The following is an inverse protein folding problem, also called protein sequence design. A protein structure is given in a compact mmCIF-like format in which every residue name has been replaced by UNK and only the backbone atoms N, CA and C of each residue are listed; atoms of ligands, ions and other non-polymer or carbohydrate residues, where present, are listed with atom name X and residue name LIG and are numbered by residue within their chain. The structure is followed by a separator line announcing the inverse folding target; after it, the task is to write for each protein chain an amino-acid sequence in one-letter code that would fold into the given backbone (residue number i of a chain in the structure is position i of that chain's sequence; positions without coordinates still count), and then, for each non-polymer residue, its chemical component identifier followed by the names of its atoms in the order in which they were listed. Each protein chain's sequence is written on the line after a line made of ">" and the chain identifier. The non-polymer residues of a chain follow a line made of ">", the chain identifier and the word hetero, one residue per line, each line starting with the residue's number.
data_IF_177769863618
#
_entry.id   IF_177769863618
#
_cell.length_a   1.000
_cell.length_b   1.000
_cell.length_c   1.000
_cell.angle_alpha   90.00
_cell.angle_beta   90.00
_cell.angle_gamma   90.00
#
_symmetry.space_group_name_H-M   'P 1'
#
loop_
_entity.id
_entity.type
_entity.pdbx_description
1 polymer ?
#
# COMPACT_ATOMS: atom_id res chain seq x y z
N UNK A 1 -54.89 -6.12 -8.76
CA UNK A 1 -53.71 -4.21 -8.61
C UNK A 1 -52.74 -4.52 -7.41
N UNK A 2 -52.42 -5.82 -7.61
CA UNK A 2 -51.18 -5.59 -6.36
C UNK A 2 -49.56 -6.45 -6.80
N UNK A 3 -49.86 -6.48 -8.10
CA UNK A 3 -48.30 -7.35 -8.34
C UNK A 3 -47.27 -6.25 -9.38
N UNK A 4 -47.81 -5.27 -9.62
CA UNK A 4 -46.73 -4.09 -10.28
C UNK A 4 -46.23 -3.59 -9.41
N UNK A 5 -46.02 -3.77 -8.14
CA UNK A 5 -45.73 -2.71 -7.26
C UNK A 5 -44.35 -3.19 -6.69
N UNK A 6 -43.55 -4.76 -6.87
CA UNK A 6 -42.78 -5.26 -6.34
C UNK A 6 -41.45 -5.08 -7.10
N UNK A 7 -42.07 -5.13 -8.87
CA UNK A 7 -40.31 -4.96 -9.68
C UNK A 7 -39.86 -3.63 -9.76
N UNK A 8 -40.04 -2.69 -8.89
CA UNK A 8 -39.66 -1.30 -9.24
C UNK A 8 -38.65 -0.94 -8.31
N UNK A 9 -38.52 -2.13 -7.03
CA UNK A 9 -37.93 -1.50 -6.21
C UNK A 9 -36.33 -2.68 -6.12
N UNK A 10 -36.31 -3.15 -7.11
CA UNK A 10 -34.94 -4.09 -7.19
C UNK A 10 -34.23 -4.04 -8.42
N UNK A 11 -34.21 -2.23 -8.93
CA UNK A 11 -33.69 -1.47 -9.89
C UNK A 11 -32.48 -0.56 -9.12
N UNK A 12 -31.53 -1.24 -8.81
CA UNK A 12 -30.24 -1.10 -8.93
C UNK A 12 -29.96 0.06 -8.21
N UNK A 13 -29.20 -0.37 -6.51
CA UNK A 13 -28.49 0.42 -6.06
C UNK A 13 -27.40 -0.20 -6.98
N UNK A 14 -26.68 -0.35 -7.95
CA UNK A 14 -25.49 -0.23 -8.95
C UNK A 14 -24.34 0.48 -8.27
N UNK A 15 -24.00 0.47 -7.18
CA UNK A 15 -22.77 1.49 -6.93
C UNK A 15 -22.08 0.80 -7.88
N UNK A 16 -21.58 1.18 -8.74
CA UNK A 16 -20.62 1.58 -9.62
C UNK A 16 -19.47 2.03 -8.93
N UNK A 17 -18.72 1.64 -7.98
CA UNK A 17 -17.29 2.30 -7.32
C UNK A 17 -17.16 2.59 -8.56
N UNK A 18 -16.69 3.51 -8.85
CA UNK A 18 -16.00 4.51 -10.00
C UNK A 18 -14.55 4.26 -9.73
N UNK A 19 -13.57 3.46 -10.19
CA UNK A 19 -12.35 3.39 -9.54
C UNK A 19 -11.91 4.57 -9.89
N UNK A 20 -10.61 4.54 -8.78
CA UNK A 20 -9.96 6.37 -9.27
C UNK A 20 -8.86 5.43 -10.17
N UNK A 21 -9.08 5.50 -11.89
CA UNK A 21 -7.77 5.14 -12.26
C UNK A 21 -7.24 6.17 -12.91
N UNK A 22 -7.50 7.28 -12.78
CA UNK A 22 -6.63 8.71 -13.22
C UNK A 22 -5.16 8.54 -12.16
N UNK A 23 -4.04 8.59 -12.74
CA UNK A 23 -3.33 8.46 -11.96
C UNK A 23 -1.82 9.51 -12.73
N UNK A 24 -1.18 10.28 -11.94
CA UNK A 24 -0.79 11.41 -12.31
C UNK A 24 0.53 11.25 -13.45
N UNK A 25 0.88 10.40 -13.84
CA UNK A 25 1.67 9.42 -15.18
C UNK A 25 1.74 7.92 -15.19
N UNK A 26 1.78 7.25 -16.45
CA UNK A 26 2.09 6.06 -16.35
C UNK A 26 3.17 5.42 -15.67
N UNK A 27 4.08 6.25 -15.68
CA UNK A 27 5.32 5.67 -15.05
C UNK A 27 4.76 5.64 -13.47
N UNK A 28 4.39 6.43 -13.07
CA UNK A 28 3.49 5.72 -11.36
C UNK A 28 2.69 4.92 -11.38
N UNK A 29 2.18 4.36 -12.38
CA UNK A 29 1.46 2.89 -12.28
C UNK A 29 1.98 1.75 -11.61
N UNK A 30 1.45 1.49 -10.17
CA UNK A 30 1.89 0.12 -9.63
C UNK A 30 0.99 -1.38 -10.24
N UNK A 31 1.49 -2.12 -10.44
CA UNK A 31 0.93 -3.10 -11.43
C UNK A 31 0.63 -4.37 -10.05
N UNK A 32 -0.83 -4.20 -10.42
CA UNK A 32 -1.87 -4.90 -9.81
C UNK A 32 -2.35 -6.48 -9.91
N UNK A 33 -1.09 -7.03 -11.61
CA UNK A 33 -1.26 -8.58 -12.20
C UNK A 33 0.01 -8.79 -11.95
N UNK A 34 0.80 -9.11 -11.50
CA UNK A 34 2.39 -9.27 -11.04
C UNK A 34 2.88 -10.43 -11.63
N UNK A 35 1.37 -11.54 -11.83
CA UNK A 35 1.74 -12.72 -11.99
C UNK A 35 1.25 -12.99 -14.16
N UNK A 36 1.79 -13.99 -14.37
CA UNK A 36 1.56 -14.35 -15.97
C UNK A 36 0.08 -14.34 -16.40
N UNK A 37 -0.47 -13.95 -17.37
CA UNK A 37 -1.61 -13.80 -17.86
C UNK A 37 -2.88 -12.83 -17.48
N UNK A 38 -2.34 -11.27 -16.97
CA UNK A 38 -2.82 -10.33 -17.27
C UNK A 38 -4.11 -10.23 -18.74
N UNK A 39 -5.37 -10.12 -17.94
CA UNK A 39 -6.75 -9.62 -19.21
C UNK A 39 -7.22 -8.35 -18.76
N UNK A 40 -7.71 -7.68 -19.35
CA UNK A 40 -8.80 -6.70 -18.45
C UNK A 40 -9.96 -7.68 -17.68
N UNK A 41 -10.50 -8.56 -18.30
CA UNK A 41 -11.64 -9.09 -17.29
C UNK A 41 -10.79 -9.33 -16.12
N UNK A 42 -9.94 -10.23 -15.85
CA UNK A 42 -8.98 -10.57 -14.25
C UNK A 42 -8.85 -9.42 -13.58
N UNK A 43 -8.03 -8.16 -14.63
CA UNK A 43 -7.70 -6.75 -13.80
C UNK A 43 -8.90 -6.11 -12.98
N UNK A 44 -9.86 -6.31 -13.69
CA UNK A 44 -11.21 -5.75 -13.39
C UNK A 44 -11.86 -6.31 -12.24
N UNK A 45 -11.84 -7.84 -12.38
CA UNK A 45 -12.27 -8.85 -11.25
C UNK A 45 -11.61 -8.23 -9.52
N UNK A 46 -10.31 -7.83 -9.81
CA UNK A 46 -9.46 -7.83 -8.60
C UNK A 46 -8.99 -5.82 -8.09
N UNK A 47 -10.43 -5.41 -8.96
CA UNK A 47 -11.13 -3.56 -8.91
C UNK A 47 -9.83 -3.27 -8.92
N UNK A 48 -9.31 -3.72 -9.85
CA UNK A 48 -8.02 -2.78 -10.78
C UNK A 48 -8.18 -2.07 -11.71
N UNK A 49 -7.53 -0.82 -12.20
CA UNK A 49 -7.57 -0.13 -13.33
C UNK A 49 -6.62 -0.60 -14.63
N UNK A 50 -7.45 -1.16 -15.65
CA UNK A 50 -7.04 -1.52 -17.10
C UNK A 50 -7.14 -0.42 -17.80
N UNK A 51 -5.72 0.00 -18.54
CA UNK A 51 -5.50 1.33 -19.31
C UNK A 51 -3.97 0.69 -20.16
N UNK A 52 -3.98 0.85 -21.73
CA UNK A 52 -2.59 0.92 -22.53
C UNK A 52 -2.21 1.74 -22.01
N UNK A 53 -0.95 1.89 -22.03
CA UNK A 53 -0.12 2.85 -21.41
C UNK A 53 0.15 3.98 -22.25
N UNK A 54 0.03 5.06 -22.17
CA UNK A 54 -0.04 6.23 -23.34
C UNK A 54 1.14 6.18 -24.18
N UNK A 55 0.84 5.51 -25.39
CA UNK A 55 2.20 5.48 -26.61
C UNK A 55 2.85 6.79 -26.62
N UNK A 56 4.14 6.44 -25.73
CA UNK A 56 4.97 7.96 -25.90
C UNK A 56 5.26 8.48 -27.25
N UNK A 57 4.17 8.95 -27.66
CA UNK A 57 4.30 9.31 -28.96
C UNK A 57 5.33 10.95 -28.93
N UNK A 58 6.92 10.71 -28.79
CA UNK A 58 7.89 12.00 -29.06
C UNK A 58 8.23 11.77 -27.13
N UNK A 59 8.70 10.91 -27.06
CA UNK A 59 9.47 10.84 -25.53
C UNK A 59 10.84 11.08 -25.99
N UNK A 60 11.60 12.10 -26.00
CA UNK A 60 12.75 12.62 -26.12
C UNK A 60 13.67 11.53 -25.37
N UNK A 61 13.03 10.54 -24.06
CA UNK A 61 13.78 10.19 -22.99
C UNK A 61 13.82 8.52 -23.24
N UNK A 62 14.75 8.30 -23.90
CA UNK A 62 15.70 7.04 -24.52
C UNK A 62 15.57 6.10 -23.17
N UNK A 63 15.28 6.17 -21.71
CA UNK A 63 15.59 5.28 -20.80
C UNK A 63 14.03 4.84 -20.33
N UNK A 64 12.72 5.33 -20.96
CA UNK A 64 11.05 5.01 -21.10
C UNK A 64 10.82 3.79 -21.85
N UNK A 65 12.17 3.25 -22.91
CA UNK A 65 11.56 2.23 -23.51
C UNK A 65 11.89 0.76 -23.01
N UNK A 66 12.31 0.99 -21.48
CA UNK A 66 12.66 -0.28 -20.82
C UNK A 66 11.80 -0.19 -19.49
N UNK A 67 11.02 0.83 -19.50
CA UNK A 67 10.20 0.60 -18.22
C UNK A 67 8.95 -0.36 -18.64
N UNK A 68 8.73 -1.69 -18.18
CA UNK A 68 7.94 -2.15 -18.43
C UNK A 68 7.05 -1.74 -17.97
N UNK A 69 5.54 -0.72 -18.48
CA UNK A 69 4.32 -0.14 -17.86
C UNK A 69 3.19 -1.38 -17.53
N UNK A 70 2.36 -1.11 -16.61
CA UNK A 70 1.22 -1.92 -16.53
C UNK A 70 0.11 -1.75 -16.94
N UNK A 71 -0.26 -2.26 -17.83
CA UNK A 71 -1.72 -2.80 -18.28
C UNK A 71 -2.85 -2.43 -17.36
N UNK A 72 -2.91 -3.48 -15.98
CA UNK A 72 -3.48 -3.71 -15.28
C UNK A 72 -2.89 -3.03 -13.79
N UNK A 73 -3.28 -2.17 -13.31
CA UNK A 73 -2.41 -0.96 -12.22
C UNK A 73 -3.54 -0.66 -11.10
N UNK A 74 -3.51 -0.78 -9.75
CA UNK A 74 -3.88 -0.53 -8.33
C UNK A 74 -4.98 1.22 -8.80
N UNK A 75 -5.54 1.23 -8.50
CA UNK A 75 -6.65 2.24 -8.63
C UNK A 75 -6.07 3.15 -7.22
N UNK A 76 -5.92 5.12 -7.39
CA UNK A 76 -5.74 5.39 -5.83
C UNK A 76 -6.50 5.61 -4.84
N UNK A 77 -7.74 4.95 -5.12
CA UNK A 77 -8.55 4.32 -3.76
C UNK A 77 -8.36 3.08 -3.63
N UNK A 78 -7.40 2.34 -4.10
CA UNK A 78 -7.55 1.21 -3.79
C UNK A 78 -7.25 0.40 -2.34
N UNK A 79 -8.22 -0.60 -1.71
CA UNK A 79 -8.03 -0.79 0.15
C UNK A 79 -6.51 -0.88 0.24
N UNK A 80 -6.20 0.08 1.16
CA UNK A 80 -5.01 -0.84 1.83
C UNK A 80 -4.99 -0.01 3.33
N UNK A 81 -3.76 -0.38 4.31
CA UNK A 81 -4.29 -0.09 5.75
C UNK A 81 -3.94 1.62 6.09
N UNK A 82 -4.37 1.83 7.68
CA UNK A 82 -4.65 2.93 8.02
C UNK A 82 -4.33 3.09 9.49
N UNK A 83 -3.87 3.45 9.95
CA UNK A 83 -3.38 3.88 11.32
C UNK A 83 -4.43 3.60 12.26
N UNK A 84 -4.79 2.56 12.80
CA UNK A 84 -5.51 2.69 14.28
C UNK A 84 -5.05 3.68 15.39
N UNK A 85 -3.78 2.71 15.81
CA UNK A 85 -3.18 3.63 17.09
C UNK A 85 -1.62 4.07 17.03
N UNK A 86 -1.25 4.91 17.10
CA UNK A 86 0.49 5.18 17.65
C UNK A 86 0.83 5.37 19.10
N UNK A 87 1.40 4.75 19.39
CA UNK A 87 2.06 3.88 20.87
C UNK A 87 3.40 4.32 21.22
N UNK A 88 3.98 5.13 21.94
CA UNK A 88 5.48 5.48 21.81
C UNK A 88 5.74 4.08 22.92
N UNK A 89 7.06 3.69 22.82
CA UNK A 89 7.99 2.65 23.34
C UNK A 89 9.38 3.24 23.41
N UNK A 90 10.16 2.77 24.20
CA UNK A 90 11.50 2.80 25.01
C UNK A 90 12.26 2.90 23.56
N UNK A 91 12.11 2.11 22.75
CA UNK A 91 12.73 1.51 20.87
C UNK A 91 12.46 2.62 19.94
N UNK A 92 11.29 3.01 20.20
CA UNK A 92 10.61 4.36 19.57
C UNK A 92 9.37 3.97 19.46
N UNK A 93 8.47 3.89 18.56
CA UNK A 93 6.98 3.80 18.18
C UNK A 93 6.60 2.70 17.78
N UNK A 94 5.23 1.92 18.46
CA UNK A 94 4.73 0.74 17.74
C UNK A 94 3.49 1.30 17.57
N UNK A 95 2.58 1.44 16.28
CA UNK A 95 1.62 1.34 15.81
C UNK A 95 0.63 -0.12 15.06
N UNK A 96 -0.60 0.09 15.26
CA UNK A 96 -1.70 -0.50 15.17
C UNK A 96 -1.83 -0.08 13.80
N UNK A 97 -1.97 -1.30 12.88
CA UNK A 97 -2.60 -0.19 11.34
C UNK A 97 -3.72 -1.47 10.88
N UNK A 98 -4.62 -0.88 10.34
CA UNK A 98 -5.70 -1.87 9.98
C UNK A 98 -6.10 -1.52 8.31
N UNK A 99 -6.80 -2.81 7.78
CA UNK A 99 -7.39 -2.71 6.59
C UNK A 99 -8.08 -2.90 6.33
N UNK A 100 -9.45 -2.13 6.09
CA UNK A 100 -11.24 -1.85 5.88
C UNK A 100 -11.65 -3.36 5.07
N UNK A 101 -10.59 -3.54 3.88
CA UNK A 101 -11.49 -4.83 3.07
C UNK A 101 -10.25 -5.74 2.73
N UNK A 102 -10.71 -6.88 2.94
CA UNK A 102 -10.22 -7.69 1.88
C UNK A 102 -9.82 -7.43 0.60
N UNK A 103 -9.00 -8.01 -0.17
CA UNK A 103 -8.60 -7.51 -1.52
C UNK A 103 -8.55 -9.24 -2.10
N UNK A 104 -7.92 -9.09 -3.49
CA UNK A 104 -7.96 -10.22 -4.10
C UNK A 104 -6.86 -11.34 -3.76
N UNK A 105 -5.70 -10.39 -2.65
CA UNK A 105 -4.84 -10.84 -2.14
C UNK A 105 -5.44 -12.67 -1.14
N UNK A 106 -4.85 -13.47 -1.31
CA UNK A 106 -5.40 -14.84 -0.58
C UNK A 106 -4.86 -14.36 0.95
N UNK A 107 -5.38 -14.65 1.90
CA UNK A 107 -5.61 -14.70 3.07
C UNK A 107 -4.86 -13.65 3.53
N UNK A 108 -5.44 -12.18 3.31
CA UNK A 108 -5.50 -10.64 3.61
C UNK A 108 -5.23 -10.87 5.31
N UNK A 109 -4.38 -10.09 6.05
CA UNK A 109 -4.45 -9.74 7.69
C UNK A 109 -4.47 -8.87 7.79
N UNK A 110 -5.67 -8.36 8.36
CA UNK A 110 -6.62 -6.98 8.34
C UNK A 110 -5.67 -6.41 9.36
N UNK A 111 -5.26 -6.95 10.25
CA UNK A 111 -5.02 -5.81 11.37
C UNK A 111 -3.34 -6.64 11.81
N UNK A 112 -2.12 -5.41 11.50
CA UNK A 112 -0.92 -5.47 11.82
C UNK A 112 -0.46 -4.43 12.66
N UNK A 113 0.76 -5.09 13.25
CA UNK A 113 1.82 -4.40 14.28
C UNK A 113 2.72 -4.01 13.65
N UNK A 114 3.06 -2.69 13.36
CA UNK A 114 4.68 -2.08 13.19
C UNK A 114 5.14 -1.43 14.34
N UNK A 115 6.28 -2.02 14.81
CA UNK A 115 7.20 -1.68 15.20
C UNK A 115 8.52 -0.73 14.60
N UNK A 116 8.22 0.51 14.53
CA UNK A 116 10.00 1.71 14.44
C UNK A 116 10.58 1.91 15.32
N UNK A 117 11.71 1.01 15.33
CA UNK A 117 12.87 1.00 16.17
C UNK A 117 14.38 1.91 15.58
N UNK A 118 14.61 2.86 16.51
CA UNK A 118 15.94 3.27 16.71
C UNK A 118 17.24 2.64 16.92
N UNK A 119 17.84 2.08 16.09
CA UNK A 119 18.71 1.44 16.79
C UNK A 119 19.85 2.01 16.59
N UNK A 120 20.57 2.75 15.84
CA UNK A 120 21.75 3.65 16.22
C UNK A 120 21.14 4.90 14.98
N UNK A 121 22.74 5.81 15.36
CA UNK A 121 22.00 7.30 14.50
C UNK A 121 21.84 6.84 13.06
N UNK A 122 22.16 6.13 12.58
CA UNK A 122 22.79 5.82 10.93
C UNK A 122 21.60 4.57 10.28
N UNK A 123 21.36 3.84 11.94
CA UNK A 123 20.19 2.62 11.61
C UNK A 123 18.91 2.81 12.06
N UNK A 124 17.80 2.82 11.01
CA UNK A 124 16.53 2.71 11.96
C UNK A 124 15.77 0.75 11.28
N UNK A 125 15.29 0.26 11.72
CA UNK A 125 14.37 -1.06 11.43
C UNK A 125 12.73 -0.38 11.88
N UNK A 126 12.71 -1.06 10.86
CA UNK A 126 10.63 -1.28 10.71
C UNK A 126 10.45 -3.29 11.16
N UNK A 127 9.41 -3.18 11.56
CA UNK A 127 9.32 -4.43 11.65
C UNK A 127 7.13 -4.67 11.34
N UNK A 128 7.12 -5.19 10.54
CA UNK A 128 5.75 -5.23 10.56
C UNK A 128 5.44 -6.57 10.24
N UNK A 129 4.28 -7.01 11.48
CA UNK A 129 3.80 -8.57 11.81
C UNK A 129 2.49 -8.86 12.43
N UNK A 130 2.02 -10.00 12.49
CA UNK A 130 1.01 -10.08 12.44
C UNK A 130 1.29 -10.22 14.41
N UNK A 131 0.46 -9.62 14.96
CA UNK A 131 0.40 -9.64 16.46
C UNK A 131 -0.30 -10.84 17.19
N UNK A 132 -1.15 -11.63 16.54
CA UNK A 132 -1.95 -12.43 16.67
C UNK A 132 -1.07 -14.06 16.93
N UNK A 133 -0.98 -14.07 15.24
CA UNK A 133 -0.35 -14.97 14.90
C UNK A 133 0.88 -15.00 14.54
N UNK A 134 1.98 -15.66 15.01
CA UNK A 134 3.54 -15.75 15.15
C UNK A 134 3.76 -16.41 13.32
N UNK A 135 4.11 -15.51 12.49
CA UNK A 135 4.39 -16.02 11.48
C UNK A 135 5.92 -16.26 11.45
N UNK A 136 6.69 -17.31 10.47
CA UNK A 136 8.37 -17.65 10.59
C UNK A 136 8.97 -15.76 10.41
N UNK A 137 10.11 -16.12 11.17
CA UNK A 137 11.08 -15.05 11.04
C UNK A 137 12.53 -15.49 10.70
N UNK A 138 13.06 -15.28 9.88
CA UNK A 138 14.19 -15.92 9.67
C UNK A 138 15.39 -16.00 10.62
N UNK A 139 15.98 -17.59 11.26
CA UNK A 139 16.37 -17.32 12.29
C UNK A 139 18.23 -17.06 12.33
N UNK A 140 18.02 -15.54 12.38
CA UNK A 140 19.02 -14.79 12.55
C UNK A 140 19.50 -14.30 13.83
N UNK A 141 21.11 -13.45 14.09
CA UNK A 141 20.87 -12.90 15.08
C UNK A 141 20.13 -11.39 14.97
N UNK A 142 19.62 -11.11 15.60
CA UNK A 142 19.20 -9.15 15.46
C UNK A 142 19.29 -8.74 16.83
N UNK A 143 20.23 -7.35 16.55
CA UNK A 143 20.40 -6.71 18.17
C UNK A 143 19.49 -6.56 18.75
N UNK A 144 19.16 -6.13 20.08
CA UNK A 144 17.78 -6.02 20.59
C UNK A 144 17.78 -4.57 21.40
N UNK A 145 17.55 -3.76 20.83
CA UNK A 145 17.42 -2.86 21.09
C UNK A 145 16.06 -2.37 22.42
N UNK A 146 16.77 -1.94 23.29
CA UNK A 146 15.59 -1.78 24.84
C UNK A 146 15.32 -0.04 24.70
N UNK A 147 15.97 0.93 23.93
CA UNK A 147 15.81 2.31 24.09
C UNK A 147 16.56 2.65 22.64
N UNK A 148 16.10 3.67 22.40
CA UNK A 148 16.05 4.55 21.19
C UNK A 148 17.56 5.26 21.58
N UNK A 149 17.76 5.52 20.33
CA UNK A 149 19.01 6.60 20.22
C UNK A 149 18.34 7.99 20.52
N UNK A 150 19.43 9.02 20.47
CA UNK A 150 18.79 10.41 21.29
C UNK A 150 19.40 11.33 20.23
N UNK A 151 19.76 10.96 19.16
CA UNK A 151 20.56 11.68 17.75
C UNK A 151 20.46 11.17 16.60
N UNK A 152 20.22 11.25 15.65
CA UNK A 152 20.09 10.22 14.21
C UNK A 152 20.14 11.35 13.04
N UNK A 153 19.98 11.00 12.17
CA UNK A 153 21.04 11.34 11.01
C UNK A 153 19.44 11.62 9.74
N UNK A 154 18.22 10.71 10.67
CA UNK A 154 17.23 10.71 9.44
C UNK A 154 15.77 10.99 10.44
N UNK A 155 15.10 11.63 9.77
CA UNK A 155 13.19 11.77 10.24
C UNK A 155 12.62 10.98 10.07
N UNK A 156 11.96 10.33 10.74
CA UNK A 156 10.56 9.63 10.55
C UNK A 156 9.22 10.37 10.26
N UNK A 157 8.37 10.49 8.98
CA UNK A 157 6.59 10.71 9.42
C UNK A 157 5.55 9.57 9.05
N UNK A 158 5.23 9.80 9.59
CA UNK A 158 3.82 8.45 9.35
C UNK A 158 2.54 9.41 8.60
N UNK A 159 1.93 8.86 7.72
CA UNK A 159 0.89 9.10 7.15
C UNK A 159 -0.04 8.21 7.72
N UNK A 160 -0.82 8.63 8.12
CA UNK A 160 -1.73 7.54 8.61
C UNK A 160 -2.94 6.66 7.63
N UNK A 161 -3.55 7.94 6.81
CA UNK A 161 -4.15 7.25 6.31
C UNK A 161 -4.01 7.75 4.66
N UNK A 162 -3.97 7.17 3.32
CA UNK A 162 -3.46 5.74 3.30
C UNK A 162 -2.18 5.69 4.59
N UNK A 163 -1.65 4.65 4.70
CA UNK A 163 -0.69 4.12 6.31
C UNK A 163 0.87 4.40 5.07
N UNK A 164 1.34 5.38 5.95
CA UNK A 164 3.01 5.45 4.74
C UNK A 164 3.87 5.63 5.57
N UNK A 165 5.16 5.05 5.45
CA UNK A 165 6.54 5.59 6.36
C UNK A 165 7.27 6.63 5.54
N UNK A 166 7.57 7.92 6.05
CA UNK A 166 8.44 8.87 5.21
C UNK A 166 10.06 8.78 6.23
N UNK A 167 10.75 8.09 5.41
CA UNK A 167 12.05 8.88 6.22
C UNK A 167 12.90 9.41 5.67
N UNK A 168 13.15 10.59 6.10
CA UNK A 168 13.84 11.99 5.43
C UNK A 168 15.70 11.78 6.07
N UNK A 169 16.54 11.79 5.11
CA UNK A 169 17.81 12.21 5.42
C UNK A 169 18.08 13.82 6.01
N UNK A 170 18.16 14.14 7.10
CA UNK A 170 18.42 15.46 7.83
C UNK A 170 19.47 15.95 6.64
N UNK A 171 20.43 16.30 6.35
CA UNK A 171 21.55 16.40 6.37
C UNK A 171 21.29 16.91 4.87
N UNK A 172 20.31 16.23 4.01
CA UNK A 172 19.97 16.97 2.68
C UNK A 172 18.09 16.99 2.42
N UNK A 173 17.71 16.54 3.40
CA UNK A 173 16.36 16.71 2.92
C UNK A 173 15.89 16.24 2.35
N UNK A 174 16.41 14.85 1.57
CA UNK A 174 15.88 14.15 1.02
C UNK A 174 15.30 13.20 1.65
N UNK A 175 14.42 12.59 0.60
CA UNK A 175 13.10 11.37 1.19
C UNK A 175 13.19 9.75 0.57
#
# INVERSE_FOLDING_TARGET
>A
MAYLSLILIFCLISYSYCQQCEQSSDVARFDCYPESGSTQDKCLERHCCWRTPLKQMNSTIKYLNDVNIPYCYYPKDFPTYFVQTIQQTDFGQRIQINKSETTYMPNDITNLTVDLIYETEQRFRIRIYDSIYQRYEVPFQVPVIQKKVNITDYDVKINEQPFSILITRKSTGVI
#
